data_IF_731690323861
#
_entry.id   IF_731690323861
#
_cell.length_a   1.000
_cell.length_b   1.000
_cell.length_c   1.000
_cell.angle_alpha   90.00
_cell.angle_beta   90.00
_cell.angle_gamma   90.00
#
_symmetry.space_group_name_H-M   'P 1'
#
loop_
_entity.id
_entity.type
_entity.pdbx_description
1 polymer ?
#
# COMPACT_ATOMS: atom_id res chain seq x y z
N UNK A 1 25.56 6.88 24.63
CA UNK A 1 25.09 5.11 24.29
C UNK A 1 24.18 5.89 23.05
N UNK A 2 24.49 5.14 21.91
CA UNK A 2 23.68 5.34 20.92
C UNK A 2 22.52 4.06 20.84
N UNK A 3 21.30 4.15 21.48
CA UNK A 3 19.84 3.83 21.10
C UNK A 3 20.48 3.07 19.95
N UNK A 4 20.44 2.36 19.49
CA UNK A 4 20.24 1.48 18.19
C UNK A 4 18.83 1.50 18.63
N UNK A 5 17.82 2.21 17.06
CA UNK A 5 15.95 2.53 17.46
C UNK A 5 15.58 1.10 17.05
N UNK A 6 14.62 0.26 17.35
CA UNK A 6 14.02 -0.88 16.97
C UNK A 6 13.54 -0.94 15.68
N UNK A 7 14.66 -2.36 14.98
CA UNK A 7 14.33 -2.46 13.76
C UNK A 7 13.05 -3.04 13.54
N UNK A 8 12.18 -3.39 12.53
CA UNK A 8 10.89 -3.89 12.04
C UNK A 8 11.51 -5.49 12.37
N UNK A 9 10.45 -6.23 12.95
CA UNK A 9 10.32 -7.72 12.92
C UNK A 9 10.55 -8.29 11.82
N UNK A 10 11.18 -9.39 11.43
CA UNK A 10 10.95 -10.04 10.37
C UNK A 10 10.07 -10.23 9.88
N UNK A 11 8.52 -10.43 10.60
CA UNK A 11 7.07 -10.50 10.10
C UNK A 11 6.70 -9.22 9.14
N UNK A 12 7.10 -8.37 9.84
CA UNK A 12 6.88 -6.99 9.61
C UNK A 12 7.11 -6.54 8.17
N UNK A 13 8.22 -6.94 7.68
CA UNK A 13 9.08 -7.10 6.59
C UNK A 13 8.59 -7.64 5.67
N UNK A 14 8.67 -9.20 6.09
CA UNK A 14 7.66 -10.15 5.14
C UNK A 14 6.22 -9.42 4.74
N UNK A 15 5.55 -8.98 5.41
CA UNK A 15 4.22 -8.40 5.27
C UNK A 15 3.98 -7.26 4.52
N UNK A 16 5.30 -6.42 4.86
CA UNK A 16 5.22 -5.27 3.40
C UNK A 16 5.68 -5.36 1.93
N UNK A 17 6.87 -6.43 2.09
CA UNK A 17 7.36 -7.10 0.90
C UNK A 17 6.08 -7.87 -0.01
N UNK A 18 5.14 -8.87 1.02
CA UNK A 18 4.30 -9.62 0.35
C UNK A 18 3.56 -8.58 -0.18
N UNK A 19 3.12 -7.81 0.42
CA UNK A 19 2.16 -6.62 -0.31
C UNK A 19 2.52 -5.75 -1.50
N UNK A 20 3.77 -5.32 -1.75
CA UNK A 20 4.20 -4.65 -2.55
C UNK A 20 4.20 -6.13 -3.73
N UNK A 21 4.80 -7.33 -3.50
CA UNK A 21 4.71 -8.02 -4.56
C UNK A 21 2.66 -8.53 -5.30
N UNK A 22 2.14 -8.44 -4.13
CA UNK A 22 0.49 -8.44 -4.53
C UNK A 22 0.16 -7.30 -4.73
N UNK A 23 0.54 -5.83 -4.98
CA UNK A 23 -0.01 -4.69 -5.10
C UNK A 23 0.62 -4.79 -6.80
N UNK A 24 2.03 -5.27 -7.23
CA UNK A 24 2.65 -5.28 -8.39
C UNK A 24 1.97 -6.27 -9.14
N UNK A 25 1.12 -7.39 -8.76
CA UNK A 25 0.56 -8.28 -9.30
C UNK A 25 -0.92 -7.79 -9.39
N UNK A 26 -1.72 -7.41 -9.00
CA UNK A 26 -2.59 -6.18 -9.12
C UNK A 26 -2.17 -5.21 -10.35
N UNK A 27 -1.34 -4.93 -10.29
CA UNK A 27 -0.79 -4.01 -11.59
C UNK A 27 -0.96 -3.95 -12.34
N UNK A 28 -0.16 -5.72 -12.79
CA UNK A 28 0.21 -6.51 -14.12
C UNK A 28 -1.75 -6.89 -14.70
N UNK A 29 -2.42 -7.05 -13.65
CA UNK A 29 -3.65 -7.86 -14.14
C UNK A 29 -4.87 -6.46 -14.15
N UNK A 30 -4.36 -5.47 -14.09
CA UNK A 30 -5.41 -4.18 -14.66
C UNK A 30 -6.52 -4.54 -15.81
N UNK A 31 -7.90 -4.75 -15.57
CA UNK A 31 -8.61 -4.54 -16.58
C UNK A 31 -9.12 -3.51 -17.90
N UNK A 32 -8.73 -3.65 -18.82
CA UNK A 32 -8.31 -2.79 -19.75
C UNK A 32 -9.98 -1.65 -19.72
N UNK A 33 -11.45 -2.66 -19.77
CA UNK A 33 -12.25 -2.39 -20.53
C UNK A 33 -13.01 -2.97 -19.34
N UNK A 34 -14.30 -2.39 -18.88
CA UNK A 34 -15.56 -2.59 -18.27
C UNK A 34 -16.58 -3.84 -18.33
N UNK A 35 -16.40 -3.97 -20.24
CA UNK A 35 -17.07 -5.05 -20.30
C UNK A 35 -16.40 -6.20 -20.39
N UNK A 36 -15.07 -6.32 -20.20
CA UNK A 36 -14.44 -7.61 -19.75
C UNK A 36 -15.05 -8.18 -18.26
N UNK A 37 -15.38 -7.68 -17.53
CA UNK A 37 -16.42 -7.84 -16.23
C UNK A 37 -17.78 -8.69 -16.61
N UNK A 38 -18.15 -8.80 -18.01
CA UNK A 38 -19.15 -9.45 -18.15
C UNK A 38 -19.13 -10.92 -18.49
N UNK A 39 -17.44 -11.61 -18.38
CA UNK A 39 -17.09 -12.71 -18.04
C UNK A 39 -17.60 -13.14 -16.71
N UNK A 40 -18.08 -13.76 -16.11
CA UNK A 40 -18.23 -14.57 -15.04
C UNK A 40 -17.17 -15.00 -14.38
N UNK A 41 -15.86 -15.81 -14.88
CA UNK A 41 -14.77 -16.37 -14.46
C UNK A 41 -13.69 -14.85 -13.87
N UNK A 42 -13.78 -14.16 -14.76
CA UNK A 42 -13.12 -12.85 -14.45
C UNK A 42 -13.72 -12.27 -13.05
N UNK A 43 -14.85 -12.16 -13.44
CA UNK A 43 -15.87 -11.20 -12.74
C UNK A 43 -15.47 -12.10 -11.16
N UNK A 44 -15.46 -12.92 -11.15
CA UNK A 44 -15.18 -13.97 -9.60
C UNK A 44 -14.05 -13.74 -9.07
N UNK A 45 -12.80 -13.64 -9.95
CA UNK A 45 -11.34 -13.90 -10.00
C UNK A 45 -11.34 -12.42 -9.38
N UNK A 46 -12.01 -10.92 -9.55
CA UNK A 46 -11.90 -9.98 -9.10
C UNK A 46 -12.36 -9.92 -8.06
N UNK A 47 -13.40 -10.38 -7.77
CA UNK A 47 -13.84 -9.83 -6.35
C UNK A 47 -13.29 -10.72 -5.00
N UNK A 48 -12.79 -12.37 -5.15
CA UNK A 48 -12.29 -12.97 -4.30
C UNK A 48 -11.01 -12.46 -3.79
N UNK A 49 -10.08 -11.91 -5.45
CA UNK A 49 -8.71 -10.96 -5.39
C UNK A 49 -8.87 -10.47 -4.51
N UNK A 50 -10.17 -9.04 -4.78
CA UNK A 50 -10.26 -7.87 -3.54
C UNK A 50 -10.52 -7.91 -2.20
N UNK A 51 -11.48 -9.27 -1.95
CA UNK A 51 -11.58 -9.96 -0.55
C UNK A 51 -10.49 -10.38 0.10
N UNK A 52 -9.74 -10.91 -0.71
CA UNK A 52 -8.34 -11.58 0.09
C UNK A 52 -7.03 -10.21 0.04
N UNK A 53 -7.11 -9.58 -0.89
CA UNK A 53 -6.82 -8.00 -0.49
C UNK A 53 -6.74 -7.36 0.74
N UNK A 54 -8.17 -7.25 0.72
CA UNK A 54 -9.01 -6.71 2.20
C UNK A 54 -8.44 -7.12 3.52
N UNK A 55 -8.12 -8.46 3.32
CA UNK A 55 -8.47 -8.97 4.93
C UNK A 55 -6.89 -9.13 4.70
N UNK A 56 -6.16 -9.42 3.88
CA UNK A 56 -4.44 -9.30 4.29
C UNK A 56 -3.71 -7.94 4.74
N UNK A 57 -4.74 -6.88 4.00
CA UNK A 57 -4.17 -5.48 4.14
C UNK A 57 -4.74 -5.04 5.85
N UNK A 58 -5.61 -5.91 6.84
CA UNK A 58 -6.15 -5.86 8.06
C UNK A 58 -5.70 -6.19 8.85
N UNK A 59 -4.61 -7.40 8.27
CA UNK A 59 -4.22 -8.12 9.26
C UNK A 59 -2.89 -7.25 9.08
N UNK A 60 -2.50 -6.61 8.21
CA UNK A 60 -1.21 -6.21 8.25
C UNK A 60 -1.55 -4.88 8.76
N UNK A 61 -2.09 -4.12 8.87
CA UNK A 61 -2.84 -2.60 9.46
C UNK A 61 -2.53 -3.16 10.88
N UNK A 62 -3.79 -4.42 11.63
CA UNK A 62 -3.60 -4.28 13.16
C UNK A 62 -2.07 -4.44 13.35
N UNK A 63 -1.42 -5.60 12.75
CA UNK A 63 -0.19 -6.37 13.26
C UNK A 63 0.76 -5.10 13.39
N UNK A 64 0.73 -3.90 12.45
CA UNK A 64 1.68 -2.80 12.49
C UNK A 64 1.50 -2.25 13.28
N UNK A 65 0.25 -1.46 13.50
CA UNK A 65 -0.07 -0.80 14.76
C UNK A 65 0.03 -1.00 15.80
N UNK A 66 -0.20 -2.30 16.61
CA UNK A 66 -0.29 -3.11 17.73
C UNK A 66 1.32 -3.57 18.14
N UNK A 67 2.38 -4.08 17.37
CA UNK A 67 3.57 -4.57 17.61
C UNK A 67 4.62 -3.45 17.01
N UNK A 68 4.57 -2.52 15.76
CA UNK A 68 5.82 -1.89 15.68
C UNK A 68 5.74 -0.20 16.05
N UNK A 69 7.02 -0.16 16.02
CA UNK A 69 7.35 1.10 16.79
C UNK A 69 7.64 2.11 15.24
N UNK A 70 8.03 3.75 15.12
CA UNK A 70 8.32 4.12 14.31
C UNK A 70 9.61 3.76 14.38
N UNK A 71 10.58 3.57 13.16
CA UNK A 71 11.79 3.98 12.57
C UNK A 71 12.66 5.02 12.48
N UNK A 72 12.06 6.11 12.33
CA UNK A 72 12.38 7.83 12.11
C UNK A 72 13.64 7.83 13.72
N UNK A 73 14.61 8.74 13.06
CA UNK A 73 15.30 9.28 14.28
C UNK A 73 14.79 10.19 15.31
N UNK A 74 15.56 10.29 16.61
CA UNK A 74 14.59 11.15 17.79
C UNK A 74 14.69 12.53 17.15
N UNK A 75 15.83 12.67 16.38
CA UNK A 75 16.47 13.92 15.89
C UNK A 75 15.55 14.41 14.72
N UNK A 76 14.28 13.73 13.98
CA UNK A 76 14.00 13.91 12.52
C UNK A 76 12.72 15.21 13.56
N UNK A 77 12.74 16.11 12.18
CA UNK A 77 12.29 17.49 12.09
C UNK A 77 10.67 17.00 12.16
N UNK A 78 9.85 17.81 13.13
CA UNK A 78 8.27 17.72 12.94
C UNK A 78 7.64 17.51 11.73
N UNK A 79 8.06 18.35 10.40
CA UNK A 79 7.61 18.08 9.58
C UNK A 79 7.65 17.24 8.44
N UNK A 80 8.91 16.44 8.24
CA UNK A 80 9.27 15.43 8.17
C UNK A 80 8.49 13.82 8.89
N UNK A 81 8.19 13.92 10.50
CA UNK A 81 7.09 13.16 10.95
C UNK A 81 6.14 13.11 10.22
N UNK A 82 5.53 14.62 10.08
CA UNK A 82 4.12 14.73 9.63
C UNK A 82 3.98 13.99 8.06
N UNK A 83 4.90 14.44 7.12
CA UNK A 83 4.84 14.32 6.00
C UNK A 83 4.74 12.45 5.92
N UNK A 84 5.71 12.03 6.65
CA UNK A 84 5.58 10.22 6.96
C UNK A 84 4.54 9.95 7.27
N UNK A 85 3.65 10.44 8.17
CA UNK A 85 2.56 9.99 8.46
C UNK A 85 1.61 10.15 7.26
N UNK A 86 1.34 11.54 6.96
CA UNK A 86 0.60 11.61 5.72
C UNK A 86 0.53 10.59 4.73
N UNK A 87 1.85 10.37 4.07
CA UNK A 87 1.86 9.10 3.17
C UNK A 87 1.66 8.35 3.41
N UNK A 88 1.74 7.85 4.52
CA UNK A 88 1.28 6.31 5.08
C UNK A 88 0.09 6.13 4.79
N UNK A 89 -0.81 7.45 5.81
CA UNK A 89 -2.06 6.97 6.35
C UNK A 89 -2.95 6.88 4.71
N UNK A 90 -2.65 7.61 3.89
CA UNK A 90 -2.92 8.05 2.19
C UNK A 90 -2.91 6.91 1.49
N UNK A 91 -1.39 6.17 1.97
CA UNK A 91 -1.57 4.73 1.15
C UNK A 91 -2.51 3.83 1.72
N UNK A 92 -2.39 3.39 3.17
CA UNK A 92 -3.94 2.71 3.82
C UNK A 92 -5.14 3.25 3.31
N UNK A 93 -5.12 4.38 3.16
CA UNK A 93 -6.53 5.25 2.86
C UNK A 93 -6.43 4.22 1.18
N UNK A 94 -5.93 4.52 0.23
CA UNK A 94 -6.15 4.24 -1.15
C UNK A 94 -5.93 2.43 -1.26
N UNK A 95 -5.39 1.59 -0.56
CA UNK A 95 -4.85 0.49 -0.35
C UNK A 95 -6.15 0.19 0.02
N UNK A 96 -7.56 0.27 0.65
CA UNK A 96 -8.86 0.42 1.46
C UNK A 96 -9.56 0.51 -0.09
N UNK A 97 -9.81 2.01 -0.02
CA UNK A 97 -10.47 2.23 -1.22
C UNK A 97 -10.51 1.46 -2.69
N UNK A 98 -9.44 1.05 -3.03
CA UNK A 98 -9.66 0.29 -4.32
C UNK A 98 -10.14 -0.71 -4.10
N UNK A 99 -9.88 -1.85 -3.63
CA UNK A 99 -10.78 -3.11 -3.57
C UNK A 99 -12.28 -2.46 -2.73
N UNK A 100 -12.10 -1.53 -2.05
CA UNK A 100 -13.75 -1.50 -1.99
C UNK A 100 -14.52 -0.77 -2.84
N UNK A 101 -13.61 0.20 -3.68
CA UNK A 101 -14.79 0.43 -4.60
C UNK A 101 -14.72 -0.68 -6.11
N UNK A 102 -13.23 -1.69 -6.17
CA UNK A 102 -13.77 -2.44 -7.13
C UNK A 102 -14.61 -3.91 -6.54
N UNK A 103 -14.81 -4.27 -5.22
CA UNK A 103 -16.17 -4.48 -5.02
C UNK A 103 -17.38 -3.99 -5.22
N UNK A 104 -17.47 -3.36 -4.91
CA UNK A 104 -18.68 -2.33 -5.56
C UNK A 104 -19.09 -2.23 -6.73
N UNK A 105 -17.85 -2.09 -7.67
CA UNK A 105 -18.23 -2.29 -9.23
C UNK A 105 -18.61 -4.17 -9.69
N UNK A 106 -17.77 -4.75 -8.71
CA UNK A 106 -18.76 -5.98 -8.97
C UNK A 106 -19.37 -6.54 -8.38
N UNK A 107 -20.30 -5.94 -8.01
CA UNK A 107 -21.86 -5.78 -6.96
C UNK A 107 -22.70 -5.46 -8.28
N UNK A 108 -22.29 -4.17 -8.79
CA UNK A 108 -23.09 -3.45 -9.43
C UNK A 108 -23.53 -4.63 -10.96
N UNK A 109 -22.16 -5.14 -11.27
CA UNK A 109 -22.19 -5.81 -12.64
C UNK A 109 -23.13 -6.93 -12.33
N UNK A 110 -22.78 -7.73 -10.93
CA UNK A 110 -23.47 -8.81 -10.39
C UNK A 110 -25.40 -8.05 -10.71
N UNK A 111 -25.59 -7.51 -10.28
CA UNK A 111 -26.74 -6.53 -10.51
C UNK A 111 -27.49 -6.56 -11.62
N UNK A 112 -26.44 -6.05 -12.53
CA UNK A 112 -26.78 -6.16 -14.13
C UNK A 112 -26.91 -4.58 -14.17
N UNK A 113 -26.41 -4.02 -13.33
CA UNK A 113 -25.85 -1.96 -13.04
C UNK A 113 -24.59 -2.06 -14.08
N UNK A 114 -24.58 -2.25 -15.61
CA UNK A 114 -23.65 -2.14 -16.23
C UNK A 114 -23.28 -0.85 -16.33
N UNK A 115 -23.79 0.62 -16.43
CA UNK A 115 -23.84 1.84 -16.93
C UNK A 115 -24.84 2.53 -16.16
N UNK A 116 -24.65 4.16 -15.99
CA UNK A 116 -25.08 5.12 -15.77
C UNK A 116 -24.20 5.41 -14.43
N UNK A 117 -24.72 6.12 -13.74
CA UNK A 117 -24.60 7.26 -12.75
C UNK A 117 -23.93 6.29 -11.66
N UNK A 118 -24.17 5.17 -11.14
CA UNK A 118 -23.82 4.75 -9.96
C UNK A 118 -22.65 4.01 -10.13
N UNK A 119 -22.06 3.53 -11.58
CA UNK A 119 -21.00 2.98 -12.27
C UNK A 119 -20.12 3.77 -12.19
N UNK A 120 -19.99 4.87 -12.94
CA UNK A 120 -19.65 5.64 -13.25
C UNK A 120 -19.28 6.34 -11.75
N UNK A 121 -19.85 6.82 -10.82
CA UNK A 121 -19.12 7.39 -9.71
C UNK A 121 -18.04 6.33 -9.27
N UNK A 122 -18.40 4.93 -9.18
CA UNK A 122 -17.95 3.73 -8.61
C UNK A 122 -16.59 3.65 -9.41
N UNK A 123 -16.55 3.97 -10.83
CA UNK A 123 -15.34 3.60 -11.65
C UNK A 123 -14.46 4.70 -11.41
N UNK A 124 -15.39 6.14 -11.03
CA UNK A 124 -14.01 7.53 -10.98
C UNK A 124 -13.66 7.47 -9.75
N UNK A 125 -14.53 6.98 -8.66
CA UNK A 125 -13.19 6.83 -7.42
C UNK A 125 -12.74 5.63 -7.05
N UNK A 126 -12.73 4.76 -7.91
CA UNK A 126 -11.68 3.46 -7.95
C UNK A 126 -10.51 4.29 -8.90
N UNK A 127 -10.63 5.10 -10.13
CA UNK A 127 -9.64 5.52 -10.57
C UNK A 127 -8.97 6.66 -9.91
N UNK A 128 -9.46 7.38 -9.70
CA UNK A 128 -9.44 8.49 -8.08
C UNK A 128 -7.68 7.63 -7.64
N UNK A 129 -8.12 6.88 -6.97
CA UNK A 129 -7.71 5.91 -5.87
C UNK A 129 -6.27 5.34 -6.47
N UNK A 130 -6.73 5.02 -7.30
CA UNK A 130 -5.25 4.05 -8.14
C UNK A 130 -4.47 5.83 -8.38
N UNK A 131 -4.58 6.56 -8.88
CA UNK A 131 -3.97 7.66 -9.43
C UNK A 131 -3.21 7.84 -8.34
N UNK A 132 -3.64 8.18 -7.04
CA UNK A 132 -3.29 8.98 -6.15
C UNK A 132 -2.50 8.06 -5.39
N UNK A 133 -2.60 6.70 -5.39
CA UNK A 133 -1.87 5.62 -4.72
C UNK A 133 -0.64 5.40 -5.57
N UNK A 134 -0.32 6.12 -7.00
CA UNK A 134 1.04 6.22 -7.57
C UNK A 134 1.70 7.11 -7.60
N UNK A 135 1.05 8.15 -6.84
CA UNK A 135 2.00 9.55 -6.61
C UNK A 135 2.46 9.11 -5.43
N UNK A 136 1.94 8.48 -4.22
CA UNK A 136 2.05 8.51 -2.63
C UNK A 136 3.27 7.35 -2.57
N UNK A 137 3.05 6.05 -3.70
CA UNK A 137 4.27 5.00 -3.44
C UNK A 137 5.52 5.67 -4.28
N UNK A 138 5.14 6.78 -4.93
CA UNK A 138 6.95 7.49 -5.52
C UNK A 138 7.02 8.37 -4.61
N UNK A 139 6.75 9.11 -3.81
CA UNK A 139 6.98 10.04 -2.51
C UNK A 139 7.62 9.02 -1.60
N UNK A 140 6.75 7.59 -0.95
CA UNK A 140 7.49 7.20 -0.83
C UNK A 140 8.77 6.21 -0.43
N UNK A 141 8.83 5.77 -1.90
CA UNK A 141 9.88 5.47 -2.52
C UNK A 141 11.01 6.14 -2.52
N UNK A 142 10.74 7.43 -2.71
CA UNK A 142 11.69 9.18 -2.95
C UNK A 142 12.35 8.94 -1.56
N UNK A 143 11.31 9.05 -0.45
CA UNK A 143 11.94 9.19 1.02
C UNK A 143 12.45 8.07 1.80
N UNK A 144 12.48 6.68 1.24
CA UNK A 144 13.26 6.00 1.66
C UNK A 144 14.49 5.52 0.95
N UNK A 145 14.69 6.13 -0.50
CA UNK A 145 15.98 6.45 -0.98
C UNK A 145 16.73 7.54 -0.39
N UNK A 146 15.87 8.57 -0.04
CA UNK A 146 16.33 10.12 0.86
C UNK A 146 17.16 9.56 1.80
N UNK A 147 16.37 8.64 2.76
CA UNK A 147 17.06 7.98 3.94
C UNK A 147 17.85 7.31 4.03
N UNK A 148 18.06 6.34 2.65
CA UNK A 148 19.65 5.45 2.56
C UNK A 148 20.32 6.50 2.70
N UNK A 149 20.23 7.03 1.47
CA UNK A 149 21.86 8.44 1.45
C UNK A 149 22.10 9.44 2.69
N UNK A 150 21.36 9.39 3.30
CA UNK A 150 21.50 9.54 4.91
C UNK A 150 22.05 8.72 5.82
N UNK A 151 22.01 7.64 5.65
CA UNK A 151 22.42 6.72 6.50
C UNK A 151 21.99 6.32 8.04
N UNK A 152 20.74 6.73 8.26
CA UNK A 152 20.19 6.83 9.34
C UNK A 152 19.54 5.96 9.97
N UNK A 153 19.75 4.74 9.58
CA UNK A 153 19.14 3.39 9.36
C UNK A 153 17.64 3.21 9.31
N UNK A 154 16.70 4.21 8.79
CA UNK A 154 15.39 3.70 8.37
C UNK A 154 15.37 3.08 7.27
N UNK A 155 16.05 2.84 6.24
CA UNK A 155 16.27 2.28 4.77
C UNK A 155 16.88 0.41 5.79
N UNK A 156 17.44 0.38 6.53
CA UNK A 156 17.97 -0.88 7.05
C UNK A 156 17.08 -1.61 7.69
N UNK A 157 16.34 -0.59 8.32
CA UNK A 157 14.82 -1.16 9.08
C UNK A 157 13.87 -2.04 8.38
N UNK A 158 13.46 -1.32 7.25
CA UNK A 158 12.88 -2.09 6.40
C UNK A 158 13.17 -2.90 5.38
N UNK A 159 13.86 -2.70 4.49
CA UNK A 159 14.61 -3.40 3.68
C UNK A 159 15.60 -4.25 3.95
N UNK A 160 15.31 -5.34 3.25
CA UNK A 160 16.47 -6.44 3.80
C UNK A 160 18.08 -6.98 3.35
N UNK A 161 17.39 -5.85 1.89
CA UNK A 161 19.00 -6.14 1.16
C UNK A 161 19.44 -4.61 1.00
N UNK A 162 20.84 -4.70 0.50
CA UNK A 162 21.21 -3.15 0.67
C UNK A 162 21.58 -2.35 1.39
N UNK A 163 21.67 -3.29 2.64
CA UNK A 163 21.80 -2.79 4.35
C UNK A 163 22.91 -1.60 4.36
N UNK A 164 22.53 -0.35 5.19
CA UNK A 164 23.72 0.93 5.42
C UNK A 164 24.85 -0.05 5.65
N UNK A 165 25.65 0.44 5.21
CA UNK A 165 27.01 0.30 6.11
C UNK A 165 26.99 1.14 7.69
N UNK A 166 27.07 0.81 9.15
CA UNK A 166 27.32 1.68 9.62
C UNK A 166 28.75 1.65 10.11
N UNK A 167 29.06 2.69 9.27
CA UNK A 167 30.42 3.19 9.83
C UNK A 167 30.27 3.58 11.76
N UNK A 168 30.65 2.30 12.04
CA UNK A 168 30.92 2.59 13.88
C UNK A 168 32.16 2.98 13.71
N UNK A 169 32.01 4.19 14.17
CA UNK A 169 33.22 5.07 14.48
C UNK A 169 33.03 5.51 16.12
#
# INVERSE_FOLDING_TARGET
MSTLKPRFSFTAKLMHWGFVLLFIYALLKQIDELNQLEDATLLRFEVIFAGVFVLLLLIRFFYMKTTQKSSLPDSTPKSQILAAKVVHSGMYICLALIPFTGLLIGLLFWLGIKDGFLIDIAVGAHEFAVSVIYWLIGLHILAAVYHRLKRDGVWSSMVPFLKEFNNEK
#
